data_IF_997526230771
#
_entry.id   IF_997526230771
#
_cell.length_a   1.000
_cell.length_b   1.000
_cell.length_c   1.000
_cell.angle_alpha   90.00
_cell.angle_beta   90.00
_cell.angle_gamma   90.00
#
_symmetry.space_group_name_H-M   'P 1'
#
loop_
_entity.id
_entity.type
_entity.pdbx_description
1 polymer ?
#
# COMPACT_ATOMS: atom_id res chain seq x y z
N UNK A 1 -13.14 11.37 57.04
CA UNK A 1 -13.26 10.99 55.86
C UNK A 1 -11.85 10.74 55.54
N UNK A 2 -11.05 10.12 55.84
CA UNK A 2 -10.05 9.78 55.12
C UNK A 2 -9.34 8.51 54.75
N UNK A 3 -10.20 7.67 55.16
CA UNK A 3 -10.48 6.10 55.20
C UNK A 3 -10.83 5.93 53.17
N UNK A 4 -11.69 5.96 53.25
CA UNK A 4 -12.51 6.32 51.96
C UNK A 4 -11.07 6.10 50.49
N UNK A 5 -10.35 6.73 50.38
CA UNK A 5 -9.69 6.32 49.30
C UNK A 5 -8.68 5.10 49.39
N UNK A 6 -8.28 4.73 50.74
CA UNK A 6 -7.45 3.30 51.03
C UNK A 6 -8.07 2.24 50.64
N UNK A 7 -9.51 2.47 51.03
CA UNK A 7 -10.26 1.23 50.74
C UNK A 7 -10.60 0.76 48.98
N UNK A 8 -10.74 1.91 48.55
CA UNK A 8 -10.70 2.09 46.79
C UNK A 8 -9.76 1.75 46.00
N UNK A 9 -8.28 2.03 47.13
CA UNK A 9 -7.36 1.10 46.65
C UNK A 9 -6.87 0.16 46.46
N UNK A 10 -6.99 -0.54 48.09
CA UNK A 10 -7.09 -1.76 48.16
C UNK A 10 -8.02 -3.03 47.35
N UNK A 11 -9.33 -2.17 47.07
CA UNK A 11 -10.53 -2.79 46.40
C UNK A 11 -9.69 -3.36 45.32
N UNK A 12 -9.39 -2.09 44.49
CA UNK A 12 -8.88 -1.63 43.01
C UNK A 12 -7.30 -3.13 42.92
N UNK A 13 -6.48 -2.92 43.97
CA UNK A 13 -5.44 -3.93 43.43
C UNK A 13 -6.06 -5.50 43.92
N UNK A 14 -6.95 -5.63 44.70
CA UNK A 14 -7.74 -7.45 44.72
C UNK A 14 -7.40 -7.72 43.55
N UNK A 15 -8.71 -6.84 42.83
CA UNK A 15 -9.31 -6.79 41.39
C UNK A 15 -7.72 -7.30 40.65
N UNK A 16 -7.11 -6.09 40.49
CA UNK A 16 -6.10 -6.64 39.37
C UNK A 16 -5.19 -7.75 39.60
N UNK A 17 -4.77 -8.30 41.04
CA UNK A 17 -4.04 -9.86 41.09
C UNK A 17 -5.17 -10.53 41.14
N UNK A 18 -6.05 -10.69 40.79
CA UNK A 18 -7.13 -11.89 40.78
C UNK A 18 -7.48 -12.92 39.72
N UNK A 19 -6.55 -11.89 38.58
CA UNK A 19 -6.78 -12.72 37.25
C UNK A 19 -6.02 -13.89 36.75
N UNK A 20 -6.60 -14.95 37.33
CA UNK A 20 -6.27 -16.58 36.77
C UNK A 20 -5.71 -16.27 35.46
N UNK A 21 -4.10 -17.62 35.43
CA UNK A 21 -3.70 -17.19 34.36
C UNK A 21 -4.41 -18.24 33.10
N UNK A 22 -4.67 -17.66 32.01
CA UNK A 22 -5.38 -17.91 30.74
C UNK A 22 -4.50 -19.34 30.61
N UNK A 23 -4.46 -20.59 30.89
CA UNK A 23 -4.10 -21.52 30.87
C UNK A 23 -5.01 -22.61 28.98
N UNK A 24 -5.82 -21.15 28.83
CA UNK A 24 -6.13 -22.16 27.54
C UNK A 24 -5.56 -21.75 26.52
N UNK A 25 -4.62 -22.90 25.25
CA UNK A 25 -4.24 -22.56 24.24
C UNK A 25 -4.57 -22.15 23.31
N UNK A 26 -4.51 -20.86 23.03
CA UNK A 26 -5.50 -20.12 21.96
C UNK A 26 -5.16 -21.31 20.31
N UNK A 27 -6.37 -21.91 19.98
CA UNK A 27 -6.97 -22.31 19.05
C UNK A 27 -6.92 -21.22 17.74
N UNK A 28 -5.80 -21.65 17.20
CA UNK A 28 -5.49 -20.99 15.95
C UNK A 28 -6.47 -21.78 14.82
N UNK A 29 -7.31 -21.12 14.37
CA UNK A 29 -8.42 -21.74 13.34
C UNK A 29 -7.73 -21.59 12.08
N UNK A 30 -6.42 -22.04 12.09
CA UNK A 30 -5.66 -21.88 10.53
C UNK A 30 -6.33 -23.29 9.65
N UNK A 31 -6.10 -22.70 8.28
CA UNK A 31 -6.14 -24.08 7.23
C UNK A 31 -5.46 -25.56 7.70
N UNK A 32 -6.35 -26.09 8.44
CA UNK A 32 -5.53 -27.91 8.26
C UNK A 32 -4.68 -28.57 7.70
N UNK A 33 -5.10 -27.94 6.32
CA UNK A 33 -4.49 -28.51 4.86
C UNK A 33 -3.08 -27.49 4.26
N UNK A 34 -2.03 -27.65 4.86
CA UNK A 34 -0.70 -27.05 4.24
C UNK A 34 -1.15 -26.93 2.55
N UNK A 35 -1.16 -28.93 2.13
CA UNK A 35 -1.69 -28.39 0.48
C UNK A 35 -3.12 -27.48 -0.24
N UNK A 36 -3.56 -26.95 0.73
CA UNK A 36 -4.26 -26.07 -0.27
C UNK A 36 -4.38 -24.41 0.44
N UNK A 37 -3.51 -23.81 1.28
CA UNK A 37 -2.75 -22.66 1.14
C UNK A 37 -2.18 -22.45 -0.08
N UNK A 38 -2.99 -22.03 -0.82
CA UNK A 38 -2.83 -21.05 -2.40
C UNK A 38 -2.57 -19.94 -2.30
N UNK A 39 -2.68 -19.44 -1.01
CA UNK A 39 -1.58 -18.55 -0.46
C UNK A 39 -0.28 -17.94 -0.88
N UNK A 40 0.40 -18.61 -2.17
CA UNK A 40 1.37 -18.78 -1.95
C UNK A 40 1.66 -17.18 -3.52
N UNK A 41 1.88 -16.55 -2.69
CA UNK A 41 1.81 -15.17 -3.40
C UNK A 41 2.33 -14.69 -4.54
N UNK A 42 1.20 -14.19 -5.40
CA UNK A 42 0.94 -13.43 -6.46
C UNK A 42 2.52 -12.62 -6.16
N UNK A 43 3.67 -13.16 -6.95
CA UNK A 43 4.40 -11.94 -6.72
C UNK A 43 5.92 -12.64 -6.81
N UNK A 44 5.82 -14.23 -7.04
CA UNK A 44 7.47 -15.08 -7.13
C UNK A 44 7.89 -15.15 -9.04
N UNK A 45 8.11 -13.59 -9.46
CA UNK A 45 8.37 -13.84 -10.89
C UNK A 45 9.71 -13.86 -11.15
N UNK A 46 10.47 -15.13 -10.07
CA UNK A 46 11.97 -15.39 -10.83
C UNK A 46 11.76 -15.99 -12.00
N UNK A 47 12.23 -15.13 -12.57
CA UNK A 47 12.51 -15.87 -14.14
C UNK A 47 11.81 -15.74 -15.30
N UNK A 48 10.80 -14.71 -15.26
CA UNK A 48 10.49 -14.75 -16.59
C UNK A 48 12.05 -14.10 -17.69
N UNK A 49 12.44 -14.15 -18.44
CA UNK A 49 13.30 -13.60 -19.66
C UNK A 49 12.65 -12.31 -19.73
N UNK A 50 13.25 -10.89 -19.71
CA UNK A 50 12.61 -9.74 -20.19
C UNK A 50 11.69 -10.06 -20.93
N UNK A 51 10.43 -9.53 -21.09
CA UNK A 51 9.73 -10.00 -21.31
C UNK A 51 10.15 -8.63 -22.40
N UNK A 52 10.81 -8.39 -23.79
CA UNK A 52 10.66 -7.63 -24.46
C UNK A 52 9.54 -6.83 -25.36
N UNK A 53 9.30 -5.73 -23.50
CA UNK A 53 8.07 -4.96 -23.89
C UNK A 53 8.21 -4.72 -25.01
N UNK A 54 7.11 -4.40 -25.62
CA UNK A 54 6.92 -3.75 -27.21
C UNK A 54 7.20 -2.45 -26.98
N UNK A 55 8.48 -1.99 -27.28
CA UNK A 55 8.84 -1.23 -26.95
C UNK A 55 8.15 -0.51 -28.00
N UNK A 56 6.93 1.55 -27.29
CA UNK A 56 6.26 1.72 -27.84
C UNK A 56 7.11 3.01 -29.10
N UNK A 57 6.74 2.55 -30.26
CA UNK A 57 7.29 3.32 -31.46
C UNK A 57 7.20 4.33 -31.21
N UNK A 58 8.23 5.76 -31.40
CA UNK A 58 7.55 6.91 -31.28
C UNK A 58 6.81 7.37 -32.09
N UNK A 59 6.64 6.79 -33.41
CA UNK A 59 5.79 7.25 -34.79
C UNK A 59 4.32 6.88 -34.17
N UNK A 60 4.07 5.50 -33.41
CA UNK A 60 2.92 5.42 -33.45
C UNK A 60 2.20 6.06 -32.10
N UNK A 61 3.15 6.28 -31.45
CA UNK A 61 2.64 7.57 -29.93
C UNK A 61 2.18 8.87 -30.52
N UNK A 62 2.86 9.41 -31.04
CA UNK A 62 2.84 10.73 -31.86
C UNK A 62 1.57 10.52 -32.77
N UNK A 63 1.33 9.67 -33.50
CA UNK A 63 0.23 9.75 -33.81
C UNK A 63 -1.31 9.20 -33.18
N UNK A 64 -0.75 8.67 -32.33
CA UNK A 64 -2.12 8.40 -31.27
C UNK A 64 -2.50 9.68 -30.68
N UNK A 65 -1.24 10.16 -29.86
CA UNK A 65 -1.62 11.82 -29.37
C UNK A 65 -1.78 13.01 -30.04
N UNK A 66 -1.85 12.91 -31.41
CA UNK A 66 -2.52 13.60 -32.76
C UNK A 66 -3.76 13.42 -33.10
N UNK A 67 -4.46 12.51 -32.42
CA UNK A 67 -5.56 11.63 -32.83
C UNK A 67 -6.35 11.80 -31.72
N UNK A 68 -6.09 11.95 -30.33
CA UNK A 68 -6.80 11.80 -29.27
C UNK A 68 -6.47 12.60 -27.97
N UNK A 69 -6.91 14.24 -28.50
CA UNK A 69 -6.60 14.92 -27.59
C UNK A 69 -6.98 14.47 -25.73
N UNK A 70 -7.85 14.26 -25.41
CA UNK A 70 -7.87 13.58 -24.46
C UNK A 70 -6.82 12.56 -23.58
N UNK A 71 -6.24 11.89 -24.54
CA UNK A 71 -5.04 11.14 -24.38
C UNK A 71 -3.57 12.42 -24.35
N UNK A 72 -3.67 12.84 -25.05
CA UNK A 72 -2.69 14.20 -25.08
C UNK A 72 -2.29 14.96 -23.84
N UNK A 73 -4.02 15.01 -23.30
CA UNK A 73 -4.11 15.96 -21.91
C UNK A 73 -3.48 14.53 -20.75
N UNK A 74 -4.05 14.44 -20.92
CA UNK A 74 -3.19 13.10 -20.11
C UNK A 74 -2.26 12.76 -19.54
N UNK A 75 -1.48 13.01 -21.04
CA UNK A 75 0.15 12.66 -21.16
C UNK A 75 0.57 13.88 -20.82
N UNK A 76 0.47 15.18 -20.88
CA UNK A 76 0.67 16.18 -20.14
C UNK A 76 1.22 16.22 -19.14
N UNK A 77 -0.16 15.61 -18.37
CA UNK A 77 -0.94 15.81 -16.76
C UNK A 77 -0.50 15.15 -15.79
N UNK A 78 0.00 13.79 -16.55
CA UNK A 78 0.93 12.45 -16.11
C UNK A 78 2.36 12.70 -16.39
N UNK A 79 3.05 13.55 -16.94
CA UNK A 79 4.55 13.24 -17.18
C UNK A 79 5.11 14.39 -17.50
N UNK A 80 4.04 15.80 -17.61
CA UNK A 80 4.78 17.10 -17.70
C UNK A 80 4.47 17.66 -16.82
N UNK A 81 3.42 18.07 -16.51
CA UNK A 81 2.92 18.43 -15.53
C UNK A 81 2.74 18.14 -13.91
N UNK A 82 4.31 18.29 -13.42
CA UNK A 82 4.66 17.46 -11.90
C UNK A 82 3.88 18.15 -10.87
N UNK A 83 3.79 19.15 -10.33
CA UNK A 83 3.03 19.78 -9.74
C UNK A 83 0.98 19.54 -9.48
N UNK A 84 1.23 19.47 -10.54
CA UNK A 84 -0.46 19.92 -11.52
C UNK A 84 -0.97 20.61 -10.91
N UNK A 85 -0.48 21.94 -11.05
CA UNK A 85 -1.03 22.90 -11.20
C UNK A 85 -1.92 23.53 -12.38
N UNK A 86 -1.67 22.68 -13.53
CA UNK A 86 -2.64 22.90 -14.85
C UNK A 86 -1.80 23.36 -15.56
N UNK A 87 -0.97 24.17 -15.42
CA UNK A 87 0.08 24.83 -16.42
C UNK A 87 1.21 23.69 -16.29
N UNK A 88 2.33 24.47 -17.66
CA UNK A 88 3.53 23.66 -17.69
C UNK A 88 4.90 24.86 -17.51
N UNK A 89 5.14 24.74 -16.61
CA UNK A 89 6.60 25.64 -16.34
C UNK A 89 7.62 25.24 -17.12
N UNK A 90 8.61 26.46 -17.29
CA UNK A 90 9.85 26.09 -17.89
C UNK A 90 10.87 25.44 -17.44
N UNK A 91 10.86 25.09 -16.28
CA UNK A 91 11.20 24.45 -15.46
C UNK A 91 10.85 22.74 -15.20
N UNK A 92 9.72 23.00 -15.37
CA UNK A 92 9.13 21.08 -15.80
C UNK A 92 9.13 20.92 -16.95
N UNK A 93 9.41 21.72 -18.07
CA UNK A 93 9.42 21.52 -19.41
C UNK A 93 10.96 21.34 -20.06
N UNK A 94 11.96 21.94 -18.78
CA UNK A 94 13.41 21.68 -19.46
C UNK A 94 13.95 20.66 -18.23
N UNK A 95 12.86 20.31 -17.19
CA UNK A 95 13.45 19.49 -16.03
C UNK A 95 13.83 18.07 -17.01
N UNK A 96 15.37 17.61 -17.14
CA UNK A 96 15.79 16.32 -17.49
C UNK A 96 15.26 15.90 -16.11
N UNK A 97 14.03 14.79 -16.27
CA UNK A 97 13.69 13.61 -15.30
C UNK A 97 15.17 13.21 -15.05
N UNK A 98 15.57 13.54 -13.71
CA UNK A 98 16.47 12.69 -13.14
C UNK A 98 16.33 10.96 -12.97
#
# INVERSE_FOLDING_TARGET
>A
MKSLPIVILVLCGAVCLARPPQTRPRATRGFKNVALSTARGFGKRDGLPPLQQPRLKAEWLANELTNNPELAGMFVRRFLDVDADGFISPNELLARTH
#
